data_IF_849624161798
#
_entry.id   IF_849624161798
#
_cell.length_a   1.000
_cell.length_b   1.000
_cell.length_c   1.000
_cell.angle_alpha   90.00
_cell.angle_beta   90.00
_cell.angle_gamma   90.00
#
_symmetry.space_group_name_H-M   'P 1'
#
loop_
_entity.id
_entity.type
_entity.pdbx_description
1 polymer ?
#
# COMPACT_ATOMS: atom_id res chain seq x y z
N UNK A 1 18.40 -39.85 14.94
CA UNK A 1 17.96 -38.27 15.17
C UNK A 1 18.39 -38.09 13.44
N UNK A 2 17.10 -37.48 13.01
CA UNK A 2 16.98 -37.42 11.48
C UNK A 2 17.55 -35.60 10.94
N UNK A 3 17.80 -35.21 11.13
CA UNK A 3 18.17 -34.01 11.14
C UNK A 3 19.49 -33.20 11.51
N UNK A 4 20.75 -33.65 10.46
CA UNK A 4 21.86 -33.10 10.86
C UNK A 4 22.74 -32.00 10.28
N UNK A 5 23.29 -31.22 10.64
CA UNK A 5 23.69 -30.09 10.49
C UNK A 5 23.74 -29.49 7.81
N UNK A 6 23.95 -30.85 8.19
CA UNK A 6 23.81 -30.73 6.39
C UNK A 6 22.55 -30.63 5.59
N UNK A 7 21.56 -30.66 6.61
CA UNK A 7 19.92 -31.22 6.22
C UNK A 7 19.36 -29.57 6.63
N UNK A 8 20.15 -28.77 6.66
CA UNK A 8 19.35 -27.01 7.15
C UNK A 8 19.11 -26.47 6.21
N UNK A 9 17.90 -27.11 5.13
CA UNK A 9 17.63 -25.93 4.35
C UNK A 9 17.17 -24.72 4.46
N UNK A 10 17.41 -23.47 3.42
CA UNK A 10 17.93 -21.92 3.96
C UNK A 10 16.52 -21.24 4.56
N UNK A 11 15.52 -21.91 4.75
CA UNK A 11 14.45 -21.76 5.75
C UNK A 11 14.51 -21.74 6.89
N UNK A 12 14.84 -22.98 6.98
CA UNK A 12 15.64 -23.40 8.47
C UNK A 12 16.94 -22.62 9.32
N UNK A 13 18.11 -22.13 8.42
CA UNK A 13 18.85 -21.52 8.56
C UNK A 13 18.81 -19.87 9.13
N UNK A 14 17.79 -19.47 8.09
CA UNK A 14 16.82 -17.65 8.77
C UNK A 14 16.38 -18.01 9.60
N UNK A 15 15.32 -18.70 10.26
CA UNK A 15 15.05 -18.54 11.67
C UNK A 15 15.91 -19.07 12.56
N UNK A 16 17.35 -19.64 12.61
CA UNK A 16 18.12 -19.74 13.29
C UNK A 16 18.53 -18.24 13.90
N UNK A 17 19.03 -17.91 12.68
CA UNK A 17 19.48 -16.56 12.88
C UNK A 17 18.33 -15.09 13.38
N UNK A 18 17.02 -15.63 12.87
CA UNK A 18 16.20 -14.60 13.20
C UNK A 18 16.00 -14.19 15.16
N UNK A 19 16.01 -15.75 15.48
CA UNK A 19 16.69 -16.06 17.12
C UNK A 19 17.30 -14.99 18.46
N UNK A 20 18.54 -15.12 17.02
CA UNK A 20 20.18 -13.81 17.45
C UNK A 20 19.40 -12.50 17.32
N UNK A 21 18.74 -12.25 15.67
CA UNK A 21 18.77 -10.64 15.39
C UNK A 21 17.61 -10.36 16.39
N UNK A 22 16.53 -10.82 17.06
CA UNK A 22 15.61 -10.74 18.07
C UNK A 22 16.78 -9.77 19.47
N UNK A 23 17.39 -10.84 19.55
CA UNK A 23 17.87 -10.54 21.00
C UNK A 23 18.88 -8.91 21.02
N UNK A 24 19.53 -8.52 19.02
CA UNK A 24 20.07 -7.47 18.60
C UNK A 24 19.42 -6.35 18.63
N UNK A 25 18.34 -6.89 18.06
CA UNK A 25 17.50 -5.96 17.21
C UNK A 25 16.04 -5.54 17.70
N UNK A 26 15.85 -6.53 18.74
CA UNK A 26 14.31 -6.34 18.87
C UNK A 26 13.20 -7.07 18.73
N UNK A 27 11.98 -7.15 18.42
CA UNK A 27 11.20 -7.50 18.12
C UNK A 27 11.16 -7.44 16.49
N UNK A 28 10.54 -8.44 15.91
CA UNK A 28 10.46 -8.48 14.43
C UNK A 28 9.66 -7.14 14.10
N UNK A 29 9.01 -6.72 14.53
CA UNK A 29 8.42 -5.51 14.24
C UNK A 29 9.28 -4.37 14.04
N UNK A 30 10.30 -4.46 14.77
CA UNK A 30 11.29 -3.81 14.63
C UNK A 30 12.69 -3.84 13.48
N UNK A 31 12.92 -5.54 13.52
CA UNK A 31 13.99 -5.68 12.25
C UNK A 31 12.85 -5.84 10.87
N UNK A 32 11.90 -6.27 10.88
CA UNK A 32 11.52 -6.56 9.76
C UNK A 32 11.21 -5.87 8.58
N UNK A 33 11.51 -6.20 7.17
CA UNK A 33 11.41 -5.81 5.79
C UNK A 33 9.55 -5.27 5.66
N UNK A 34 8.70 -5.67 6.67
CA UNK A 34 7.49 -6.08 5.76
C UNK A 34 7.20 -4.73 5.32
N UNK A 35 7.33 -3.58 6.10
CA UNK A 35 6.54 -2.27 5.98
C UNK A 35 7.08 -1.54 4.81
N UNK A 36 8.31 -1.99 3.85
CA UNK A 36 8.28 -1.84 2.61
C UNK A 36 7.99 -2.75 1.53
N UNK A 37 7.84 -3.58 1.51
CA UNK A 37 7.24 -4.76 0.47
C UNK A 37 6.05 -4.02 -0.05
N UNK A 38 5.11 -3.47 0.03
CA UNK A 38 4.49 -2.93 -0.71
C UNK A 38 5.13 -1.80 -2.07
N UNK A 39 5.89 -1.16 -1.74
CA UNK A 39 7.08 -0.18 -2.19
C UNK A 39 7.99 -1.34 -3.07
N UNK A 40 8.42 -2.14 -2.67
CA UNK A 40 9.54 -3.41 -2.85
C UNK A 40 8.37 -3.93 -4.39
N UNK A 41 7.60 -4.19 -4.30
CA UNK A 41 6.68 -4.62 -5.85
C UNK A 41 6.38 -4.10 -6.30
N UNK A 42 6.59 -2.09 -6.46
CA UNK A 42 6.42 -1.42 -7.45
C UNK A 42 7.76 -1.68 -8.37
N UNK A 43 8.29 -1.60 -7.14
CA UNK A 43 10.15 -1.39 -7.91
C UNK A 43 10.17 -2.59 -8.97
N UNK A 44 10.00 -3.84 -8.38
CA UNK A 44 10.08 -4.98 -9.10
C UNK A 44 9.45 -4.72 -10.08
N UNK A 45 8.41 -4.20 -10.50
CA UNK A 45 7.77 -4.14 -11.89
C UNK A 45 8.42 -2.89 -12.70
N UNK A 46 9.42 -2.79 -12.15
CA UNK A 46 9.77 -1.43 -12.94
C UNK A 46 11.29 -1.87 -13.69
N UNK A 47 11.60 -2.94 -13.04
CA UNK A 47 13.17 -3.80 -13.20
C UNK A 47 12.30 -5.30 -14.24
N UNK A 48 12.96 -5.07 -15.55
CA UNK A 48 12.96 -5.66 -16.28
C UNK A 48 14.01 -7.37 -17.23
N UNK A 49 15.15 -6.83 -16.57
CA UNK A 49 16.20 -7.66 -16.36
C UNK A 49 17.00 -7.44 -15.27
N UNK A 50 17.80 -8.55 -14.13
CA UNK A 50 18.58 -8.29 -13.49
C UNK A 50 20.16 -7.86 -14.23
N UNK A 51 20.20 -7.03 -14.99
CA UNK A 51 21.25 -6.03 -15.49
C UNK A 51 20.84 -4.56 -14.99
N UNK A 52 21.86 -4.21 -14.20
CA UNK A 52 21.76 -2.67 -13.80
C UNK A 52 20.14 -2.23 -13.44
N UNK A 53 19.60 -2.78 -12.48
CA UNK A 53 18.33 -2.86 -12.02
C UNK A 53 17.98 -1.37 -11.32
N UNK A 54 19.04 -0.81 -10.69
CA UNK A 54 18.86 0.68 -9.85
C UNK A 54 18.77 1.77 -11.09
N UNK A 55 20.04 1.17 -12.17
CA UNK A 55 19.64 2.20 -13.22
C UNK A 55 18.10 2.15 -14.15
N UNK A 56 17.49 0.85 -14.21
CA UNK A 56 16.48 0.74 -14.77
C UNK A 56 15.27 1.65 -13.88
N UNK A 57 15.23 1.41 -12.70
CA UNK A 57 14.33 2.18 -11.69
C UNK A 57 14.77 3.95 -12.14
N UNK A 58 15.46 4.54 -11.55
CA UNK A 58 16.01 5.42 -11.74
C UNK A 58 15.72 6.32 -13.04
N UNK A 59 15.98 5.06 -14.29
CA UNK A 59 15.34 5.75 -15.50
C UNK A 59 13.70 6.08 -15.37
N UNK A 60 13.18 5.32 -15.00
CA UNK A 60 11.69 4.69 -15.24
C UNK A 60 10.98 5.71 -14.50
N UNK A 61 11.80 6.27 -12.83
CA UNK A 61 10.96 7.53 -11.96
C UNK A 61 11.24 8.11 -12.66
N UNK A 62 12.23 9.13 -13.70
CA UNK A 62 12.20 10.09 -14.62
C UNK A 62 11.65 10.18 -15.54
N UNK A 63 11.36 9.05 -16.60
CA UNK A 63 10.26 9.17 -17.26
C UNK A 63 8.88 9.34 -16.85
N UNK A 64 8.38 8.91 -15.43
CA UNK A 64 6.96 9.13 -14.90
C UNK A 64 7.09 10.32 -14.41
N UNK A 65 8.12 11.12 -14.24
CA UNK A 65 7.77 12.40 -13.44
C UNK A 65 7.98 13.01 -14.70
N UNK A 66 8.52 13.33 -15.78
CA UNK A 66 7.86 13.67 -17.51
C UNK A 66 6.77 13.81 -17.61
N UNK A 67 5.92 12.27 -18.09
CA UNK A 67 4.65 11.93 -18.05
C UNK A 67 3.37 12.47 -17.34
N UNK A 68 3.47 13.37 -16.44
CA UNK A 68 2.95 13.92 -15.84
C UNK A 68 2.46 15.59 -16.21
N UNK A 69 2.95 15.77 -17.31
CA UNK A 69 2.79 17.30 -17.63
C UNK A 69 1.35 17.06 -18.90
N UNK A 70 1.05 16.12 -18.69
CA UNK A 70 -0.46 15.97 -19.77
C UNK A 70 -1.55 15.84 -18.25
N UNK A 71 -2.79 16.24 -18.34
CA UNK A 71 -3.80 16.40 -17.00
C UNK A 71 -3.92 14.92 -17.36
N UNK A 72 -4.52 14.20 -16.44
CA UNK A 72 -4.84 13.01 -16.19
C UNK A 72 -6.13 13.26 -16.30
N UNK A 73 -7.17 12.55 -17.54
CA UNK A 73 -8.80 13.28 -17.53
C UNK A 73 -9.07 11.78 -15.87
N UNK A 74 -9.63 12.99 -15.79
CA UNK A 74 -10.69 12.51 -14.37
C UNK A 74 -11.66 11.30 -14.60
N UNK A 75 -10.87 10.14 -14.78
CA UNK A 75 -12.05 8.80 -14.40
C UNK A 75 -12.58 8.61 -13.43
N UNK A 76 -13.62 9.68 -12.90
CA UNK A 76 -14.51 9.39 -11.61
C UNK A 76 -15.20 8.75 -11.50
N UNK A 77 -15.02 7.42 -11.90
CA UNK A 77 -15.82 6.02 -11.64
C UNK A 77 -15.30 4.77 -10.41
N UNK A 78 -16.03 5.37 -9.72
CA UNK A 78 -15.30 4.29 -8.20
C UNK A 78 -15.77 3.10 -8.57
N UNK A 79 -14.62 2.22 -9.34
CA UNK A 79 -14.42 0.65 -9.60
C UNK A 79 -14.34 0.34 -8.22
N UNK A 80 -15.44 0.23 -7.31
CA UNK A 80 -15.31 -1.16 -6.02
C UNK A 80 -15.90 -2.46 -6.95
N UNK A 81 -14.82 -3.26 -6.30
CA UNK A 81 -14.57 -4.66 -6.86
C UNK A 81 -14.92 -6.13 -6.25
N UNK A 82 -15.11 -5.37 -4.58
CA UNK A 82 -15.38 -6.26 -3.44
C UNK A 82 -15.43 -5.24 -1.94
N UNK A 83 -16.51 -5.82 -1.13
CA UNK A 83 -16.45 -5.08 0.30
C UNK A 83 -15.42 -5.41 0.55
N UNK A 84 -15.01 -4.83 1.64
CA UNK A 84 -13.61 -5.14 2.22
C UNK A 84 -12.44 -3.96 1.51
N UNK A 85 -12.64 -3.82 0.59
CA UNK A 85 -11.49 -3.01 0.13
C UNK A 85 -11.25 -1.32 0.84
N UNK A 86 -10.26 -1.23 1.11
CA UNK A 86 -9.97 -0.03 1.71
C UNK A 86 -9.37 0.65 0.30
N UNK A 87 -9.35 1.91 0.06
CA UNK A 87 -9.24 2.81 -1.24
C UNK A 87 -8.69 4.24 -0.39
N UNK A 88 -7.41 4.38 -0.52
CA UNK A 88 -6.43 5.87 -0.19
C UNK A 88 -7.32 7.01 -1.03
N UNK A 89 -7.82 7.97 -0.66
CA UNK A 89 -8.52 9.17 -0.95
C UNK A 89 -7.41 10.17 -1.48
N UNK A 90 -6.87 10.64 -0.41
CA UNK A 90 -5.77 11.43 0.06
C UNK A 90 -4.69 11.19 0.64
N UNK A 91 -3.45 12.04 0.77
CA UNK A 91 -2.55 11.65 1.69
C UNK A 91 -2.63 11.60 2.95
N UNK A 92 -3.93 12.29 3.70
CA UNK A 92 -4.59 12.22 5.16
C UNK A 92 -5.51 11.60 5.01
N UNK A 93 -6.30 10.65 3.98
CA UNK A 93 -7.54 9.83 4.57
C UNK A 93 -7.21 9.05 3.78
N UNK A 94 -8.07 7.81 4.06
CA UNK A 94 -8.69 7.08 3.04
C UNK A 94 -10.25 6.25 3.61
N UNK A 95 -10.60 5.41 2.90
CA UNK A 95 -11.91 4.64 2.97
C UNK A 95 -12.23 3.73 2.68
N UNK A 96 -12.50 2.87 3.64
CA UNK A 96 -12.92 1.36 3.87
C UNK A 96 -14.68 1.08 3.16
N UNK A 97 -14.79 0.46 2.62
CA UNK A 97 -16.21 -0.24 1.72
C UNK A 97 -16.40 -1.03 2.53
N UNK A 98 -17.49 -0.44 3.66
CA UNK A 98 -18.35 -1.41 4.54
C UNK A 98 -19.10 -2.59 3.44
N UNK A 99 -20.40 -1.95 3.07
CA UNK A 99 -21.72 -2.03 2.53
C UNK A 99 -21.62 -1.80 0.84
N UNK A 100 -22.38 -2.29 0.22
CA UNK A 100 -22.77 -1.68 -1.33
C UNK A 100 -24.27 -2.45 -1.00
N UNK A 101 -25.09 -1.36 -1.43
CA UNK A 101 -26.70 -1.44 -1.77
C UNK A 101 -26.83 -1.18 -2.94
N UNK A 102 -27.70 -1.62 -3.68
CA UNK A 102 -28.63 -1.78 -4.97
C UNK A 102 -29.53 -0.76 -4.70
N UNK A 103 -30.61 0.49 -5.00
CA UNK A 103 -31.48 0.60 -4.25
C UNK A 103 -32.18 1.18 -5.92
N UNK A 104 -33.24 0.31 -6.41
CA UNK A 104 -33.45 0.99 -7.58
C UNK A 104 -32.95 1.38 -8.75
N UNK A 105 -32.03 0.25 -8.76
CA UNK A 105 -30.51 0.20 -10.08
C UNK A 105 -29.36 1.28 -9.89
N UNK A 106 -29.43 2.17 -8.96
CA UNK A 106 -28.56 3.20 -8.60
C UNK A 106 -27.56 2.23 -6.92
N UNK A 107 -26.30 2.50 -7.30
CA UNK A 107 -25.09 1.43 -6.60
C UNK A 107 -24.95 2.73 -5.65
N UNK A 108 -25.30 1.85 -3.69
CA UNK A 108 -24.90 3.07 -2.42
C UNK A 108 -23.74 2.03 -2.37
N UNK A 109 -22.78 3.32 -2.08
CA UNK A 109 -21.57 2.54 -1.22
C UNK A 109 -21.50 3.16 0.13
N UNK A 110 -21.55 2.09 1.28
CA UNK A 110 -21.70 2.93 3.02
C UNK A 110 -19.75 2.75 2.86
N UNK A 111 -19.31 3.62 3.12
CA UNK A 111 -18.20 3.88 3.34
C UNK A 111 -17.60 4.24 4.62
N UNK A 112 -16.68 3.96 5.06
CA UNK A 112 -16.12 4.73 6.40
C UNK A 112 -14.75 5.40 5.96
N UNK A 113 -14.43 6.72 6.17
CA UNK A 113 -13.76 7.48 6.18
C UNK A 113 -12.73 7.02 7.25
N UNK A 114 -11.73 6.97 7.10
CA UNK A 114 -10.27 7.44 8.62
C UNK A 114 -9.48 8.59 7.96
N UNK A 115 -9.26 9.06 8.57
CA UNK A 115 -7.86 9.87 8.95
C UNK A 115 -6.42 9.26 8.89
N UNK A 116 -5.35 9.37 7.76
CA UNK A 116 -4.12 8.91 7.91
C UNK A 116 -3.22 9.40 8.40
N UNK A 117 -1.57 8.52 8.56
CA UNK A 117 -0.72 9.56 8.86
C UNK A 117 0.23 8.51 8.75
N UNK A 118 1.92 8.76 8.80
CA UNK A 118 2.67 8.25 8.35
C UNK A 118 2.72 6.63 9.31
N UNK A 119 2.81 5.76 8.85
CA UNK A 119 3.47 4.37 9.62
C UNK A 119 4.65 4.62 10.33
N UNK A 120 5.69 5.16 9.35
CA UNK A 120 7.05 5.40 9.65
C UNK A 120 7.55 6.78 9.28
N UNK A 121 8.99 7.50 9.89
CA UNK A 121 9.65 8.35 8.93
C UNK A 121 10.90 8.60 8.89
N UNK A 122 11.36 6.58 9.12
CA UNK A 122 12.90 6.74 8.93
C UNK A 122 12.98 5.09 8.25
N UNK A 123 13.50 5.15 7.25
CA UNK A 123 14.45 6.24 6.95
C UNK A 123 14.01 7.62 5.80
N UNK A 124 12.90 6.74 5.79
CA UNK A 124 11.93 8.68 4.75
C UNK A 124 10.77 8.17 5.43
N UNK A 125 9.72 9.23 5.23
CA UNK A 125 8.57 9.32 5.59
C UNK A 125 7.74 8.48 4.51
N UNK A 126 7.20 7.75 5.30
CA UNK A 126 6.63 6.07 4.91
C UNK A 126 5.07 6.93 3.65
N UNK A 127 4.44 8.34 3.93
CA UNK A 127 3.57 8.49 2.87
C UNK A 127 4.04 8.39 1.68
N UNK A 128 5.36 9.23 1.46
CA UNK A 128 5.87 9.24 -0.36
C UNK A 128 6.38 7.99 -1.01
N UNK A 129 5.96 6.69 0.19
CA UNK A 129 6.07 5.47 -0.73
C UNK A 129 4.60 5.00 -0.98
N UNK A 130 3.59 5.65 -0.51
CA UNK A 130 2.54 4.98 -0.66
C UNK A 130 2.14 4.02 0.72
N UNK A 131 2.44 4.29 2.05
CA UNK A 131 2.34 3.41 3.19
C UNK A 131 1.84 4.54 4.26
N UNK A 132 0.13 3.63 4.60
CA UNK A 132 -0.70 5.11 5.63
C UNK A 132 -0.76 4.00 6.65
N UNK A 133 -0.83 4.75 7.87
CA UNK A 133 -1.39 4.15 9.27
C UNK A 133 -3.01 5.46 9.33
N UNK A 134 -3.74 4.49 9.27
CA UNK A 134 -5.15 4.76 9.74
C UNK A 134 -5.62 4.75 11.11
N UNK A 135 -6.04 6.26 11.25
CA UNK A 135 -6.66 6.26 12.83
C UNK A 135 -7.75 5.72 12.94
N UNK A 136 -7.98 4.72 13.90
CA UNK A 136 -8.94 3.86 13.98
C UNK A 136 -10.39 4.67 14.73
N UNK A 137 -9.74 5.44 15.84
CA UNK A 137 -10.33 6.58 17.07
C UNK A 137 -11.16 7.68 15.76
N UNK A 138 -10.14 8.12 14.60
CA UNK A 138 -11.08 9.44 14.05
C UNK A 138 -11.99 8.57 12.73
N UNK A 139 -13.03 8.06 12.94
CA UNK A 139 -13.83 7.30 11.45
C UNK A 139 -15.20 8.92 11.30
N UNK A 140 -15.67 8.21 10.43
CA UNK A 140 -16.57 9.33 9.69
C UNK A 140 -17.45 8.57 8.16
N UNK A 141 -18.37 7.61 8.53
CA UNK A 141 -19.19 6.97 7.70
C UNK A 141 -19.97 7.57 6.58
N UNK A 142 -20.10 7.79 5.45
CA UNK A 142 -20.50 8.37 4.75
C UNK A 142 -21.00 7.43 3.47
N UNK A 143 -22.43 7.56 2.91
CA UNK A 143 -23.06 6.67 2.25
C UNK A 143 -22.50 7.59 0.20
N UNK A 144 -22.28 7.05 -0.46
CA UNK A 144 -21.58 7.70 -1.62
C UNK A 144 -22.60 6.69 -2.73
N UNK A 145 -23.45 7.75 -3.48
CA UNK A 145 -24.15 6.93 -4.97
C UNK A 145 -22.97 7.35 -5.70
N UNK A 146 -23.32 6.32 -6.80
CA UNK A 146 -22.39 5.99 -8.07
C UNK A 146 -22.72 7.32 -9.28
N UNK A 147 -23.11 8.58 -8.98
CA UNK A 147 -23.41 9.57 -9.53
C UNK A 147 -23.18 10.36 -8.49
N UNK A 148 -22.60 11.10 -7.32
CA UNK A 148 -22.49 11.79 -6.64
C UNK A 148 -20.92 12.55 -6.79
N UNK A 149 -20.89 13.76 -7.32
CA UNK A 149 -19.25 14.51 -7.52
C UNK A 149 -19.05 14.34 -5.83
N UNK A 150 -17.80 13.95 -5.23
CA UNK A 150 -17.83 13.93 -3.80
C UNK A 150 -16.06 15.55 -4.12
N UNK A 151 -16.35 16.15 -4.06
CA UNK A 151 -15.58 17.53 -4.02
C UNK A 151 -14.17 17.48 -3.76
N UNK A 152 -13.92 16.45 -2.89
CA UNK A 152 -12.57 16.26 -2.70
C UNK A 152 -11.92 15.12 -2.55
N UNK A 153 -11.99 14.42 -3.76
CA UNK A 153 -10.90 12.99 -4.09
C UNK A 153 -10.00 13.30 -5.04
N UNK A 154 -8.64 12.73 -5.15
CA UNK A 154 -7.29 13.19 -5.60
C UNK A 154 -7.75 11.86 -6.00
N UNK A 155 -6.53 12.04 -7.18
CA UNK A 155 -6.62 10.51 -8.27
C UNK A 155 -6.23 9.65 -7.36
N UNK A 156 -6.94 8.17 -7.97
CA UNK A 156 -6.05 7.23 -7.27
C UNK A 156 -4.88 6.33 -7.61
N UNK A 157 -3.94 6.38 -6.93
CA UNK A 157 -2.66 5.25 -7.35
C UNK A 157 -2.82 3.84 -7.25
N UNK A 158 -3.09 2.39 -8.16
CA UNK A 158 -3.21 2.05 -8.32
C UNK A 158 -1.62 0.92 -7.90
#
# INVERSE_FOLDING_TARGET
MLYGEEFVVYNVHSLVHLAAETEVYGSLDACSAFEFENYMQQLKKMVRSGNNPIVQIAKRLGELSLSKIGEPEEKNVISVKKANEVYVLNEHSCCEVIETTIVQTERHFTCRAYKTTALYHSPCDSRLVGVYKANAEQTTIKVLTSGQKSDHVSPWTK
#
